data_IF_627935559040
#
_entry.id   IF_627935559040
#
_cell.length_a   1.000
_cell.length_b   1.000
_cell.length_c   1.000
_cell.angle_alpha   90.00
_cell.angle_beta   90.00
_cell.angle_gamma   90.00
#
_symmetry.space_group_name_H-M   'P 1'
#
loop_
_entity.id
_entity.type
_entity.pdbx_description
1 polymer ?
#
# COMPACT_ATOMS: atom_id res chain seq x y z
N UNK A 1 -45.80 -18.59 64.52
CA UNK A 1 -45.92 -17.50 62.94
C UNK A 1 -44.71 -17.46 62.54
N UNK A 2 -44.77 -18.70 60.87
CA UNK A 2 -43.15 -18.68 60.43
C UNK A 2 -43.69 -17.77 58.90
N UNK A 3 -43.27 -16.90 58.64
CA UNK A 3 -43.35 -16.38 57.17
C UNK A 3 -42.17 -16.77 56.65
N UNK A 4 -42.82 -17.64 55.54
CA UNK A 4 -41.63 -18.15 54.52
C UNK A 4 -41.28 -17.21 53.56
N UNK A 5 -40.38 -16.71 52.93
CA UNK A 5 -40.20 -15.85 52.06
C UNK A 5 -40.04 -16.33 50.67
N UNK A 6 -40.54 -16.66 49.98
CA UNK A 6 -40.30 -17.39 48.08
C UNK A 6 -39.42 -16.64 47.81
N UNK A 7 -38.16 -17.38 47.41
CA UNK A 7 -37.36 -16.15 46.38
C UNK A 7 -37.79 -16.70 45.11
N UNK A 8 -37.78 -15.86 44.09
CA UNK A 8 -38.32 -15.47 42.98
C UNK A 8 -36.82 -15.13 42.10
N UNK A 9 -36.59 -16.71 41.34
CA UNK A 9 -35.40 -16.54 40.32
C UNK A 9 -35.82 -15.70 39.42
N UNK A 10 -35.82 -15.19 38.74
CA UNK A 10 -35.25 -14.35 37.28
C UNK A 10 -34.92 -14.67 36.44
N UNK A 11 -34.81 -15.75 35.66
CA UNK A 11 -34.22 -16.28 34.53
C UNK A 11 -33.70 -15.30 33.54
N UNK A 12 -32.89 -14.34 33.52
CA UNK A 12 -32.73 -13.60 32.03
C UNK A 12 -32.28 -14.36 30.67
N UNK A 13 -33.50 -14.47 30.14
CA UNK A 13 -32.64 -15.34 28.61
C UNK A 13 -32.20 -13.67 27.91
N UNK A 14 -30.81 -14.20 27.63
CA UNK A 14 -30.41 -13.11 26.80
C UNK A 14 -30.65 -13.46 25.38
N UNK A 15 -31.65 -13.03 24.81
CA UNK A 15 -31.50 -13.11 22.90
C UNK A 15 -30.50 -12.33 22.07
N UNK A 16 -29.77 -13.24 22.37
CA UNK A 16 -28.59 -12.82 21.23
C UNK A 16 -29.45 -12.55 19.53
N UNK A 17 -29.78 -11.56 19.50
CA UNK A 17 -30.02 -10.87 18.18
C UNK A 17 -28.91 -10.94 17.03
N UNK A 18 -28.61 -11.96 16.50
CA UNK A 18 -27.78 -12.06 15.30
C UNK A 18 -28.05 -11.06 14.06
N UNK A 19 -27.42 -10.50 14.20
CA UNK A 19 -27.42 -8.89 12.77
C UNK A 19 -27.33 -9.74 11.89
N UNK A 20 -28.02 -10.15 11.07
CA UNK A 20 -27.57 -10.59 9.89
C UNK A 20 -27.36 -9.47 9.00
N UNK A 21 -26.18 -9.00 8.37
CA UNK A 21 -25.64 -8.08 7.55
C UNK A 21 -26.41 -8.51 6.24
N UNK A 22 -27.27 -8.02 5.38
CA UNK A 22 -27.75 -8.49 4.02
C UNK A 22 -26.22 -8.68 3.25
N UNK A 23 -26.02 -9.69 2.62
CA UNK A 23 -25.29 -9.57 1.81
C UNK A 23 -25.44 -8.24 0.70
N UNK A 24 -24.33 -7.91 0.15
CA UNK A 24 -24.65 -6.34 -0.47
C UNK A 24 -24.50 -7.12 -2.00
N UNK A 25 -25.57 -8.06 -2.33
CA UNK A 25 -25.13 -8.53 -4.08
C UNK A 25 -24.97 -7.41 -4.58
N UNK A 26 -23.64 -7.38 -5.32
CA UNK A 26 -23.06 -6.63 -6.17
C UNK A 26 -24.07 -6.57 -7.71
N UNK A 27 -24.84 -6.36 -8.27
CA UNK A 27 -25.86 -6.59 -9.41
C UNK A 27 -24.68 -5.08 -9.94
N UNK A 28 -24.14 -5.94 -11.11
CA UNK A 28 -23.23 -5.09 -11.90
C UNK A 28 -21.94 -5.88 -12.56
N UNK A 29 -22.32 -7.03 -12.61
CA UNK A 29 -21.94 -7.79 -13.51
C UNK A 29 -21.65 -7.92 -15.05
N UNK A 30 -20.93 -6.94 -15.74
CA UNK A 30 -20.66 -7.23 -16.97
C UNK A 30 -20.27 -9.09 -17.30
N UNK A 31 -21.02 -9.29 -17.87
CA UNK A 31 -20.58 -10.98 -18.43
C UNK A 31 -19.29 -10.93 -18.94
N UNK A 32 -18.26 -10.95 -18.39
CA UNK A 32 -16.78 -11.56 -18.43
C UNK A 32 -16.79 -12.73 -18.54
N UNK A 33 -17.72 -13.68 -20.22
CA UNK A 33 -17.89 -14.82 -20.71
C UNK A 33 -17.62 -15.71 -19.55
N UNK A 34 -18.44 -16.51 -19.53
CA UNK A 34 -18.42 -17.67 -18.52
C UNK A 34 -17.59 -18.87 -18.27
N UNK A 35 -16.28 -18.34 -18.74
CA UNK A 35 -15.12 -19.06 -18.42
C UNK A 35 -13.84 -18.96 -17.57
N UNK A 36 -14.05 -17.28 -17.04
CA UNK A 36 -12.98 -16.52 -16.06
C UNK A 36 -13.87 -16.07 -14.94
N UNK A 37 -14.30 -16.82 -14.06
CA UNK A 37 -15.11 -16.20 -12.96
C UNK A 37 -13.78 -16.13 -12.32
N UNK A 38 -13.38 -14.86 -11.72
CA UNK A 38 -12.46 -14.30 -10.40
C UNK A 38 -12.93 -14.39 -9.16
N UNK A 39 -12.44 -15.43 -7.98
CA UNK A 39 -13.19 -16.15 -7.23
C UNK A 39 -12.31 -15.47 -5.64
N UNK A 40 -12.56 -15.00 -5.18
CA UNK A 40 -11.31 -15.17 -3.86
C UNK A 40 -11.38 -16.40 -3.22
N UNK A 41 -10.99 -17.24 -3.38
CA UNK A 41 -10.52 -18.52 -3.18
C UNK A 41 -10.04 -18.58 -1.17
N UNK A 42 -9.24 -17.58 -0.45
CA UNK A 42 -9.24 -17.19 0.94
C UNK A 42 -8.65 -16.35 1.07
N UNK A 43 -8.63 -15.68 2.74
CA UNK A 43 -8.30 -14.67 3.39
C UNK A 43 -7.47 -14.93 4.30
N UNK A 44 -6.23 -13.99 5.28
CA UNK A 44 -5.68 -14.70 6.36
C UNK A 44 -5.31 -12.70 6.70
N UNK A 45 -5.52 -13.25 8.26
CA UNK A 45 -5.18 -12.10 8.89
C UNK A 45 -3.89 -12.36 9.74
N UNK A 46 -3.39 -13.58 9.64
CA UNK A 46 -2.25 -13.83 10.93
C UNK A 46 -1.13 -12.77 10.62
N UNK A 47 -0.88 -11.66 10.16
CA UNK A 47 0.15 -10.30 9.91
C UNK A 47 -0.86 -9.79 10.30
N UNK A 48 -2.25 -9.50 10.85
CA UNK A 48 -2.33 -7.98 11.05
C UNK A 48 -2.18 -7.77 13.02
N UNK A 49 -1.13 -6.74 13.35
CA UNK A 49 -0.38 -6.65 14.15
C UNK A 49 -0.10 -7.49 14.84
N UNK A 50 0.74 -8.21 14.49
CA UNK A 50 1.65 -8.96 14.44
C UNK A 50 2.99 -8.72 15.37
N UNK A 51 3.66 -8.67 16.68
CA UNK A 51 4.58 -8.19 17.33
C UNK A 51 5.79 -9.44 16.45
N UNK A 52 6.64 -8.88 15.50
CA UNK A 52 7.92 -9.19 15.26
C UNK A 52 8.66 -8.57 15.81
N UNK A 53 9.45 -8.95 16.67
CA UNK A 53 10.95 -8.72 17.18
C UNK A 53 10.61 -7.33 18.39
N UNK A 54 9.46 -6.85 18.50
CA UNK A 54 9.39 -5.58 19.01
C UNK A 54 8.71 -4.43 17.98
N UNK A 55 8.91 -5.57 17.10
CA UNK A 55 8.30 -4.14 15.73
C UNK A 55 7.10 -4.56 15.53
N UNK A 56 5.38 -4.15 15.39
CA UNK A 56 4.52 -3.81 14.81
C UNK A 56 4.21 -4.22 13.43
N UNK A 57 3.67 -5.44 13.14
CA UNK A 57 3.29 -5.56 11.37
C UNK A 57 1.66 -4.59 11.09
N UNK A 58 1.76 -3.81 10.05
CA UNK A 58 0.71 -3.19 10.08
C UNK A 58 0.81 -2.35 8.96
N UNK A 59 0.15 -1.70 8.11
CA UNK A 59 -0.04 -0.85 7.48
C UNK A 59 0.34 -1.60 5.96
N UNK A 60 -0.10 -2.93 6.09
CA UNK A 60 1.10 -3.25 4.33
C UNK A 60 -0.02 -3.10 3.20
N UNK A 61 0.60 -1.93 2.52
CA UNK A 61 0.04 -1.46 1.35
C UNK A 61 0.22 -2.00 0.19
N UNK A 62 1.68 -1.68 -0.27
CA UNK A 62 2.16 -2.42 -1.27
C UNK A 62 2.69 -4.36 -1.34
N UNK A 63 2.24 -4.91 -1.89
CA UNK A 63 2.92 -6.22 -2.28
C UNK A 63 3.49 -6.68 -3.81
N UNK A 64 4.37 -6.92 -3.61
CA UNK A 64 5.25 -7.37 -5.15
C UNK A 64 5.57 -8.96 -4.36
N UNK A 65 6.22 -9.43 -6.01
CA UNK A 65 7.10 -10.70 -5.57
C UNK A 65 8.66 -10.48 -5.75
N UNK A 66 9.40 -10.95 -4.97
CA UNK A 66 11.10 -10.55 -5.09
C UNK A 66 11.21 -12.20 -6.31
N UNK A 67 11.69 -11.57 -7.28
CA UNK A 67 12.15 -13.32 -8.35
C UNK A 67 13.17 -13.92 -7.60
N UNK A 68 14.19 -13.01 -6.76
CA UNK A 68 15.58 -13.27 -6.56
C UNK A 68 15.70 -13.65 -5.40
N UNK A 69 15.06 -12.84 -4.22
CA UNK A 69 14.88 -13.80 -3.23
C UNK A 69 13.67 -15.34 -3.01
N UNK A 70 12.79 -14.98 -4.43
CA UNK A 70 11.70 -16.23 -4.48
C UNK A 70 10.62 -16.22 -3.49
N UNK A 71 10.08 -14.98 -3.37
CA UNK A 71 9.77 -14.62 -1.90
C UNK A 71 8.50 -13.48 -2.34
N UNK A 72 7.78 -12.74 -0.97
CA UNK A 72 6.71 -11.57 -1.72
C UNK A 72 7.51 -10.78 -0.48
N UNK A 73 7.73 -9.67 -1.20
CA UNK A 73 7.90 -8.44 -0.38
C UNK A 73 6.60 -7.18 0.07
N UNK A 74 6.72 -6.69 1.07
CA UNK A 74 4.99 -5.95 1.20
C UNK A 74 6.03 -4.74 1.96
N UNK A 75 5.50 -3.46 1.57
CA UNK A 75 6.06 -2.19 2.41
C UNK A 75 4.77 -2.00 3.22
N UNK A 76 5.12 -0.47 4.25
CA UNK A 76 4.32 -0.21 5.12
C UNK A 76 3.64 1.20 5.07
N UNK A 77 2.79 1.20 4.61
CA UNK A 77 1.82 2.67 4.62
C UNK A 77 2.49 2.73 6.36
N UNK A 78 3.46 3.84 6.62
CA UNK A 78 3.51 4.23 8.21
C UNK A 78 2.19 5.56 9.08
N UNK A 79 2.05 5.66 9.43
CA UNK A 79 1.65 6.90 10.25
C UNK A 79 2.64 6.82 11.30
N UNK A 80 2.68 8.64 11.60
CA UNK A 80 3.76 9.32 12.62
C UNK A 80 4.67 8.89 12.74
N UNK A 81 5.27 8.70 13.48
CA UNK A 81 6.60 8.72 13.92
C UNK A 81 7.52 6.77 13.53
N UNK A 82 6.10 6.09 13.04
CA UNK A 82 6.56 4.57 12.83
C UNK A 82 7.39 4.89 11.54
N UNK A 83 8.62 4.05 11.29
CA UNK A 83 9.64 3.74 10.50
C UNK A 83 9.40 3.05 8.76
N UNK A 84 9.07 3.83 8.29
CA UNK A 84 9.04 3.03 6.38
C UNK A 84 10.02 2.30 6.26
N UNK A 85 9.05 0.64 6.40
CA UNK A 85 9.98 -0.37 5.68
C UNK A 85 9.48 -1.46 4.86
N UNK A 86 10.17 -2.23 4.88
CA UNK A 86 9.59 -3.18 3.81
C UNK A 86 9.48 -4.64 5.06
N UNK A 87 8.89 -5.60 4.42
CA UNK A 87 8.99 -7.02 5.16
C UNK A 87 8.65 -7.71 4.11
N UNK A 88 9.35 -8.93 4.23
CA UNK A 88 9.75 -10.21 3.77
C UNK A 88 8.68 -11.28 4.27
N UNK A 89 8.12 -11.56 3.34
CA UNK A 89 7.07 -13.15 3.61
C UNK A 89 7.19 -13.91 2.54
N UNK A 90 7.11 -15.24 3.14
CA UNK A 90 6.64 -16.59 2.43
C UNK A 90 6.12 -16.79 1.68
N UNK A 91 6.43 -17.65 0.69
CA UNK A 91 5.55 -17.81 -0.77
C UNK A 91 3.84 -18.35 -0.19
N UNK A 92 3.58 -19.16 0.81
CA UNK A 92 2.36 -19.61 0.76
C UNK A 92 1.71 -18.30 2.21
N UNK A 93 0.99 -17.59 1.05
CA UNK A 93 0.10 -16.58 1.41
C UNK A 93 -0.99 -16.70 1.99
N UNK A 94 -1.42 -18.41 2.11
CA UNK A 94 -2.88 -18.88 2.29
C UNK A 94 -2.39 -19.11 4.52
N UNK A 95 -1.07 -18.94 4.55
CA UNK A 95 -0.03 -19.01 5.99
C UNK A 95 0.96 -18.26 5.52
N UNK A 96 0.45 -16.96 5.84
CA UNK A 96 1.46 -16.01 5.53
C UNK A 96 2.60 -15.84 6.91
N UNK A 97 3.80 -16.05 6.99
CA UNK A 97 5.01 -15.83 7.70
C UNK A 97 6.03 -14.83 7.35
N UNK A 98 6.78 -14.47 8.33
CA UNK A 98 8.13 -13.45 8.13
C UNK A 98 9.40 -13.85 7.80
N UNK A 99 9.91 -14.53 6.98
CA UNK A 99 10.91 -14.55 6.45
C UNK A 99 12.12 -14.17 7.00
N UNK A 100 12.70 -13.09 6.96
CA UNK A 100 13.60 -12.33 7.59
C UNK A 100 13.30 -10.55 8.27
N UNK A 101 14.17 -10.12 8.66
CA UNK A 101 14.08 -8.78 9.48
C UNK A 101 13.22 -7.84 8.42
N UNK A 102 12.73 -7.23 8.78
CA UNK A 102 12.58 -5.52 7.67
C UNK A 102 13.56 -5.14 7.39
N UNK A 103 13.20 -4.41 6.75
CA UNK A 103 14.73 -3.50 6.12
C UNK A 103 14.34 -2.10 5.91
N UNK A 104 14.21 -0.86 7.02
CA UNK A 104 14.18 0.33 7.39
C UNK A 104 14.41 1.30 5.96
N UNK A 105 13.29 2.31 5.40
CA UNK A 105 14.47 3.07 3.97
C UNK A 105 14.73 4.21 4.93
N UNK A 106 15.92 4.10 4.31
CA UNK A 106 16.57 5.82 4.55
C UNK A 106 16.74 6.74 3.76
N UNK A 107 16.82 7.79 3.57
CA UNK A 107 17.34 9.18 3.28
C UNK A 107 19.03 8.83 3.07
N UNK A 108 19.62 9.92 1.77
CA UNK A 108 21.09 9.46 1.40
C UNK A 108 22.06 9.60 2.52
N UNK A 109 21.73 10.35 3.94
CA UNK A 109 22.29 11.24 4.76
C UNK A 109 22.28 9.74 6.09
N UNK A 110 20.83 8.71 5.66
CA UNK A 110 20.80 7.74 6.75
C UNK A 110 19.85 7.73 7.84
N UNK A 111 18.75 9.28 7.53
CA UNK A 111 17.98 9.31 8.15
C UNK A 111 16.56 8.62 8.13
N UNK A 112 16.22 8.08 8.84
CA UNK A 112 14.69 6.87 8.41
C UNK A 112 13.67 7.63 8.08
N UNK A 113 13.16 7.37 7.23
CA UNK A 113 11.86 7.46 6.85
C UNK A 113 11.05 7.14 7.54
N UNK A 114 9.77 7.91 7.66
CA UNK A 114 8.41 7.76 8.60
C UNK A 114 7.33 8.25 7.99
N UNK A 115 6.22 8.03 8.45
CA UNK A 115 4.64 8.66 8.53
C UNK A 115 4.85 9.69 8.66
N UNK A 116 5.16 10.70 8.88
CA UNK A 116 5.65 12.36 9.18
C UNK A 116 6.70 12.68 7.89
N UNK A 117 7.63 11.98 7.28
CA UNK A 117 8.46 12.51 6.33
C UNK A 117 8.00 11.70 4.11
N UNK A 118 6.77 10.77 4.58
CA UNK A 118 6.45 10.02 3.41
C UNK A 118 5.07 9.20 3.62
N UNK A 119 4.87 9.40 2.74
CA UNK A 119 3.17 8.27 2.64
C UNK A 119 3.18 7.42 1.20
N UNK A 120 3.99 6.11 1.76
CA UNK A 120 4.51 4.90 0.48
C UNK A 120 3.49 4.43 0.62
N UNK A 121 2.95 3.67 -0.44
CA UNK A 121 1.80 2.99 -1.31
C UNK A 121 2.00 1.49 -1.78
N UNK A 122 2.88 2.12 -3.28
CA UNK A 122 3.49 1.03 -4.07
C UNK A 122 4.45 1.01 -3.41
N UNK A 123 5.08 -0.50 -4.26
CA UNK A 123 6.49 -1.13 -4.19
C UNK A 123 6.63 -2.29 -5.52
N UNK A 124 7.81 -1.78 -6.18
CA UNK A 124 8.29 -3.05 -7.19
C UNK A 124 9.67 -3.19 -6.68
N UNK A 125 10.14 -4.67 -6.72
CA UNK A 125 11.55 -4.81 -7.11
C UNK A 125 12.29 -5.31 -8.34
N UNK A 126 13.14 -4.27 -8.30
CA UNK A 126 14.06 -3.68 -9.95
C UNK A 126 14.83 -5.13 -10.07
N UNK A 127 15.21 -5.64 -11.43
CA UNK A 127 16.25 -6.54 -11.62
C UNK A 127 17.59 -6.64 -11.07
N UNK A 128 17.89 -5.61 -10.20
CA UNK A 128 19.06 -5.39 -9.34
C UNK A 128 19.01 -6.01 -7.86
N UNK A 129 17.52 -5.87 -7.78
CA UNK A 129 17.05 -6.15 -6.20
C UNK A 129 17.14 -4.81 -5.56
N UNK A 130 17.00 -3.67 -5.81
CA UNK A 130 16.74 -2.60 -5.60
C UNK A 130 15.14 -2.42 -5.04
N UNK A 131 14.69 -1.60 -4.56
CA UNK A 131 13.46 -1.43 -4.31
C UNK A 131 12.62 -0.15 -4.96
N UNK A 132 12.17 -0.02 -5.90
CA UNK A 132 11.25 1.36 -6.14
C UNK A 132 10.02 1.46 -5.48
N UNK A 133 9.57 2.80 -4.46
CA UNK A 133 8.88 2.81 -3.38
C UNK A 133 8.03 4.32 -4.17
N UNK A 134 6.50 4.02 -4.25
CA UNK A 134 5.70 5.08 -4.69
C UNK A 134 5.19 6.14 -3.60
N UNK A 135 5.33 7.12 -3.15
CA UNK A 135 4.72 8.14 -2.02
C UNK A 135 3.72 9.07 -2.28
N UNK A 136 2.53 9.23 -2.13
CA UNK A 136 1.28 10.31 -2.30
C UNK A 136 1.53 11.04 -2.03
N UNK A 137 2.82 11.72 -1.18
CA UNK A 137 3.21 12.90 -0.72
C UNK A 137 2.68 13.25 0.10
N UNK A 138 3.18 14.42 1.11
CA UNK A 138 2.21 15.08 2.28
C UNK A 138 2.01 16.08 2.06
N UNK A 139 0.82 16.91 2.39
CA UNK A 139 0.72 18.17 2.36
C UNK A 139 1.05 18.91 3.90
N UNK A 140 1.95 20.47 3.22
CA UNK A 140 2.26 20.82 4.49
C UNK A 140 0.79 21.19 5.76
N UNK A 141 1.92 20.61 6.94
CA UNK A 141 0.26 20.37 7.46
C UNK A 141 0.59 19.79 8.91
N UNK A 142 0.37 21.13 9.77
CA UNK A 142 0.97 20.98 11.38
C UNK A 142 2.79 20.48 11.40
N UNK A 143 3.37 19.48 12.18
CA UNK A 143 4.59 19.11 12.03
C UNK A 143 4.93 18.78 10.92
N UNK A 144 4.34 18.42 10.20
CA UNK A 144 5.13 17.21 8.77
C UNK A 144 5.31 18.27 7.59
N UNK A 145 6.48 17.63 7.54
CA UNK A 145 7.31 18.36 6.23
C UNK A 145 6.42 17.87 5.46
N UNK A 146 6.14 19.29 4.00
CA UNK A 146 5.42 19.01 2.91
C UNK A 146 6.52 18.19 2.16
N UNK A 147 5.97 16.99 1.84
CA UNK A 147 6.29 16.01 0.89
C UNK A 147 5.69 16.21 -0.82
N UNK A 148 6.25 16.12 -1.79
CA UNK A 148 5.75 16.11 -3.33
C UNK A 148 5.74 14.48 -3.59
N UNK A 149 4.25 14.35 -4.08
CA UNK A 149 4.20 12.66 -4.37
C UNK A 149 5.69 12.39 -5.36
N UNK A 150 6.41 11.16 -5.29
CA UNK A 150 7.44 10.60 -5.35
C UNK A 150 7.89 9.22 -5.85
N UNK A 151 8.44 9.09 -6.35
CA UNK A 151 9.27 7.59 -6.57
C UNK A 151 11.01 6.97 -6.26
N UNK A 152 10.83 6.80 -5.53
CA UNK A 152 12.43 6.57 -4.47
C UNK A 152 12.69 5.34 -5.02
N UNK A 153 13.88 5.51 -5.53
CA UNK A 153 14.66 3.78 -5.72
C UNK A 153 15.42 3.99 -4.10
N UNK A 154 15.48 2.66 -3.79
CA UNK A 154 16.20 1.98 -2.57
C UNK A 154 17.14 1.11 -2.67
N UNK A 155 18.16 0.80 -2.65
CA UNK A 155 18.96 -0.43 -2.34
C UNK A 155 18.33 -1.30 -1.56
N UNK A 156 18.82 -3.05 -1.49
CA UNK A 156 18.82 -3.93 -0.95
C UNK A 156 18.80 -3.82 0.69
N UNK A 157 19.78 -2.83 1.00
CA UNK A 157 19.58 -2.59 2.28
C UNK A 157 18.71 -1.26 3.10
N UNK A 158 18.32 -0.66 2.04
CA UNK A 158 16.78 0.49 2.12
C UNK A 158 17.71 1.78 2.38
N UNK A 159 18.77 1.66 1.69
CA UNK A 159 19.05 3.28 1.44
C UNK A 159 18.50 3.74 0.45
N UNK A 160 18.22 5.24 0.17
CA UNK A 160 18.12 6.11 -0.93
C UNK A 160 19.40 5.74 -1.91
N UNK A 161 18.92 5.24 -3.12
CA UNK A 161 19.59 5.53 -4.04
C UNK A 161 19.59 7.13 -5.04
N UNK A 162 18.42 7.23 -5.25
CA UNK A 162 17.99 8.06 -6.60
C UNK A 162 16.09 8.18 -5.92
N UNK A 163 15.97 8.95 -6.89
CA UNK A 163 14.25 9.88 -6.93
C UNK A 163 14.01 9.67 -8.55
N UNK A 164 12.96 9.07 -8.76
CA UNK A 164 12.28 9.75 -10.43
C UNK A 164 11.64 10.91 -10.75
N UNK A 165 11.45 11.51 -11.52
CA UNK A 165 10.88 12.86 -12.08
C UNK A 165 9.77 12.61 -11.79
N UNK A 166 8.84 13.13 -10.89
CA UNK A 166 7.75 12.72 -11.02
C UNK A 166 6.64 14.10 -12.25
N UNK A 167 6.34 14.31 -12.81
CA UNK A 167 5.63 15.95 -13.78
C UNK A 167 4.97 16.36 -12.68
N UNK A 168 5.12 17.74 -12.32
CA UNK A 168 4.40 19.02 -11.82
C UNK A 168 2.97 18.79 -11.60
N UNK A 169 2.30 18.24 -12.99
CA UNK A 169 0.88 18.11 -12.55
C UNK A 169 0.71 17.16 -11.51
N UNK A 170 1.00 16.23 -10.86
CA UNK A 170 0.89 15.42 -9.87
C UNK A 170 0.91 16.07 -8.86
N UNK A 171 1.65 16.96 -8.56
CA UNK A 171 1.85 17.78 -7.18
C UNK A 171 0.98 18.19 -6.30
N UNK A 172 0.78 18.09 -5.03
CA UNK A 172 -0.56 18.15 -3.69
C UNK A 172 -0.12 19.77 -3.80
N UNK A 173 1.25 19.93 -3.56
CA UNK A 173 1.96 21.06 -2.97
C UNK A 173 2.03 22.92 -3.83
N UNK A 174 2.14 22.74 -5.01
CA UNK A 174 1.62 23.73 -5.83
C UNK A 174 0.51 24.34 -6.26
N UNK A 175 0.81 25.58 -7.00
CA UNK A 175 -0.47 26.02 -7.61
C UNK A 175 -0.13 25.62 -9.19
N UNK A 176 0.36 24.27 -9.48
CA UNK A 176 0.67 24.26 -10.73
C UNK A 176 0.41 22.12 -10.66
N UNK A 177 0.05 22.18 -9.43
CA UNK A 177 0.04 20.62 -9.23
C UNK A 177 -2.13 20.54 -9.41
N UNK A 178 -2.24 19.35 -10.07
CA UNK A 178 -3.58 18.96 -10.17
C UNK A 178 -4.27 17.97 -9.51
N UNK A 179 -3.49 17.08 -8.83
CA UNK A 179 -3.71 15.95 -8.06
C UNK A 179 -4.25 16.60 -6.37
N UNK A 180 -4.68 15.70 -5.73
CA UNK A 180 -5.56 15.91 -4.64
C UNK A 180 -4.78 14.89 -3.57
N UNK A 181 -4.62 15.67 -2.36
CA UNK A 181 -4.05 14.92 -1.27
C UNK A 181 -5.08 13.97 -0.86
N UNK A 182 -4.15 12.70 -0.64
CA UNK A 182 -4.55 11.32 -0.46
C UNK A 182 -5.42 10.71 -1.81
N UNK A 183 -4.84 10.74 -3.20
CA UNK A 183 -5.28 10.67 -4.15
C UNK A 183 -4.35 10.49 -5.10
N UNK A 184 -3.07 10.12 -5.12
CA UNK A 184 -1.67 10.37 -6.22
C UNK A 184 -1.41 9.01 -6.47
N UNK A 185 -0.25 9.11 -6.44
CA UNK A 185 0.44 7.31 -6.49
C UNK A 185 0.56 6.03 -5.59
N UNK A 186 -0.38 5.32 -5.55
CA UNK A 186 -0.63 4.50 -5.55
C UNK A 186 -0.09 3.12 -6.10
N UNK A 187 -0.38 2.24 -6.59
CA UNK A 187 -0.05 1.26 -7.10
C UNK A 187 1.25 1.31 -7.71
N UNK A 188 2.51 0.55 -7.76
CA UNK A 188 3.38 0.45 -8.92
C UNK A 188 3.62 -0.97 -8.63
N UNK A 189 4.23 -1.23 -9.97
CA UNK A 189 4.58 -2.30 -10.95
C UNK A 189 5.95 -1.83 -11.78
N UNK A 190 6.53 -3.32 -11.71
CA UNK A 190 7.57 -3.75 -12.90
C UNK A 190 6.96 -4.69 -13.75
N UNK A 191 7.11 -4.06 -14.79
CA UNK A 191 6.57 -5.52 -16.16
C UNK A 191 7.48 -6.50 -16.09
N UNK A 192 6.40 -7.45 -16.53
CA UNK A 192 7.22 -9.15 -16.92
C UNK A 192 8.89 -8.84 -17.44
N UNK A 193 8.83 -7.61 -18.44
CA UNK A 193 10.28 -8.06 -19.14
C UNK A 193 11.28 -7.16 -18.07
N UNK A 194 10.61 -6.35 -17.25
CA UNK A 194 11.28 -5.84 -15.85
C UNK A 194 12.07 -4.33 -16.47
N UNK A 195 11.49 -3.90 -17.67
CA UNK A 195 12.04 -2.85 -18.62
C UNK A 195 10.76 -1.52 -18.16
N UNK A 196 10.41 -1.79 -18.13
CA UNK A 196 8.61 -0.62 -17.67
C UNK A 196 8.19 -0.88 -16.03
N UNK A 197 8.77 0.56 -15.62
CA UNK A 197 8.10 0.84 -13.85
C UNK A 197 6.87 1.59 -14.13
N UNK A 198 5.53 0.96 -13.84
CA UNK A 198 4.21 1.47 -14.10
C UNK A 198 3.47 2.27 -12.45
N UNK A 199 3.33 3.34 -12.25
CA UNK A 199 2.81 3.68 -11.18
C UNK A 199 1.43 4.52 -11.85
N UNK A 200 0.28 4.01 -10.82
CA UNK A 200 -1.04 4.67 -10.89
C UNK A 200 -1.56 5.23 -9.93
N UNK A 201 -2.05 6.44 -10.30
CA UNK A 201 -3.10 7.25 -9.46
C UNK A 201 -4.23 6.61 -9.11
N UNK A 202 -4.36 6.91 -7.51
CA UNK A 202 -6.04 6.67 -7.19
C UNK A 202 -6.66 7.42 -7.67
N UNK A 203 -6.82 8.88 -7.80
CA UNK A 203 -7.51 10.11 -7.72
C UNK A 203 -7.59 10.85 -9.35
N UNK A 204 -8.60 11.21 -9.83
CA UNK A 204 -8.13 11.81 -11.38
C UNK A 204 -7.75 13.42 -10.91
N UNK A 205 -6.56 13.27 -11.28
CA UNK A 205 -6.26 14.91 -11.73
C UNK A 205 -7.50 16.37 -12.28
N UNK A 206 -7.30 17.05 -11.48
CA UNK A 206 -8.58 18.68 -11.70
C UNK A 206 -8.98 18.93 -12.92
N UNK A 207 -8.01 18.53 -13.74
CA UNK A 207 -7.72 18.90 -15.35
C UNK A 207 -8.45 17.95 -15.76
N UNK A 208 -8.62 16.49 -15.69
CA UNK A 208 -9.29 15.54 -16.47
C UNK A 208 -10.47 15.39 -16.05
N UNK A 209 -11.45 15.87 -14.98
CA UNK A 209 -12.57 15.90 -14.66
C UNK A 209 -13.37 16.41 -16.00
N UNK A 210 -14.20 15.82 -16.71
CA UNK A 210 -14.79 16.05 -17.81
C UNK A 210 -16.21 15.69 -18.13
N UNK A 211 -17.28 16.86 -17.83
CA UNK A 211 -18.78 16.72 -17.96
C UNK A 211 -19.35 15.90 -16.49
N UNK A 212 -18.49 16.28 -15.41
CA UNK A 212 -19.02 15.67 -14.17
C UNK A 212 -18.63 14.16 -14.37
N UNK A 213 -17.69 13.86 -14.68
CA UNK A 213 -16.72 12.55 -14.53
C UNK A 213 -15.79 12.31 -14.01
N UNK A 214 -15.63 11.81 -12.93
CA UNK A 214 -13.93 11.85 -12.08
C UNK A 214 -13.13 10.34 -12.06
N UNK A 215 -13.67 9.72 -12.77
CA UNK A 215 -13.17 8.27 -13.22
C UNK A 215 -12.10 7.84 -13.85
N UNK A 216 -11.11 9.04 -14.83
CA UNK A 216 -10.15 9.09 -15.23
C UNK A 216 -8.75 8.92 -14.25
N UNK A 217 -8.47 7.97 -14.84
CA UNK A 217 -6.97 7.41 -14.08
C UNK A 217 -5.62 7.70 -14.97
N UNK A 218 -4.64 8.14 -14.45
CA UNK A 218 -3.58 8.22 -15.14
C UNK A 218 -2.17 7.59 -14.74
N UNK A 219 -1.57 6.99 -15.46
CA UNK A 219 -0.43 5.76 -15.25
C UNK A 219 1.03 7.07 -15.53
N UNK A 220 1.39 6.59 -14.60
CA UNK A 220 3.39 7.10 -15.15
C UNK A 220 4.15 5.78 -15.65
N UNK A 221 4.89 6.00 -16.48
CA UNK A 221 5.56 4.85 -17.13
C UNK A 221 6.73 5.34 -17.04
N UNK A 222 7.45 4.51 -16.33
CA UNK A 222 9.24 5.17 -17.08
C UNK A 222 9.63 3.67 -17.53
N UNK A 223 10.89 4.12 -18.10
CA UNK A 223 11.84 3.08 -19.45
C UNK A 223 12.87 3.07 -19.03
N UNK A 224 13.52 1.70 -19.04
CA UNK A 224 14.58 1.78 -18.81
C UNK A 224 15.67 1.72 -20.06
N UNK A 225 16.90 3.04 -19.58
CA UNK A 225 17.22 3.07 -20.85
C UNK A 225 18.25 1.96 -21.04
N UNK A 226 17.31 1.82 -22.48
CA UNK A 226 17.24 -0.06 -23.36
C UNK A 226 18.96 0.34 -23.53
N UNK A 227 20.21 1.12 -23.44
CA UNK A 227 21.58 0.94 -23.99
C UNK A 227 22.33 0.41 -22.71
N UNK A 228 21.45 -0.65 -21.96
CA UNK A 228 22.36 -1.70 -20.83
C UNK A 228 22.57 -1.13 -19.92
N UNK A 229 22.36 -0.09 -19.00
CA UNK A 229 23.07 0.46 -17.73
C UNK A 229 21.60 -0.11 -16.96
N UNK A 230 21.43 -0.70 -16.39
CA UNK A 230 20.87 -1.26 -15.02
C UNK A 230 20.23 -0.12 -14.44
N UNK A 231 19.47 0.39 -14.32
CA UNK A 231 19.35 1.34 -13.26
C UNK A 231 18.79 3.02 -13.69
N UNK A 232 19.21 3.37 -14.87
CA UNK A 232 18.74 4.33 -15.38
C UNK A 232 17.28 4.78 -15.80
N UNK A 233 16.05 5.07 -15.21
CA UNK A 233 14.73 5.11 -15.61
C UNK A 233 14.33 6.72 -16.20
N UNK A 234 13.86 6.59 -17.33
CA UNK A 234 13.47 8.08 -17.77
C UNK A 234 11.88 7.84 -18.15
#
# INVERSE_FOLDING_TARGET
MNKRIAAVTATTCMLFASVMIPAVSAEGTTDIGAQNQVKAVAYNDALDKLDYKGIRVGGLSGLTWDKTADSYVAQSDNHGSDESRVWFLGKDLHNPSITRDPVTFTDVNGTSYNGNTTDNEGIAVLPDGDFAISSEGIPPAGRNQAEHPTIRIFDANGRQKGELEVPQLFDINTPKGQASHNLTLEGLSLSPTGHELVSAMEGTLKSDVYQNRSDARRFLVYRDDVTGKAGQWT
#
